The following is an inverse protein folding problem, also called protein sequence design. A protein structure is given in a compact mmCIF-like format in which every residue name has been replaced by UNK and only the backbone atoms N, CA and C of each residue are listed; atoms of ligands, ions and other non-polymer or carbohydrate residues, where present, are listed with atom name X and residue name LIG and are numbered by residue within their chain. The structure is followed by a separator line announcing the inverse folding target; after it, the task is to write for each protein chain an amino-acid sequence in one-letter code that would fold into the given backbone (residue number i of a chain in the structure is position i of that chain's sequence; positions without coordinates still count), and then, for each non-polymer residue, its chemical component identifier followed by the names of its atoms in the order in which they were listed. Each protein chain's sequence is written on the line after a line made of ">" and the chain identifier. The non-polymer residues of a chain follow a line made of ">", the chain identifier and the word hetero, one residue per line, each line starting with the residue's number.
data_IF_138233733460
#
_entry.id   IF_138233733460
#
_cell.length_a   1.000
_cell.length_b   1.000
_cell.length_c   1.000
_cell.angle_alpha   90.00
_cell.angle_beta   90.00
_cell.angle_gamma   90.00
#
_symmetry.space_group_name_H-M   'P 1'
#
loop_
_entity.id
_entity.type
_entity.pdbx_description
1 polymer ?
#
# COMPACT_ATOMS: atom_id res chain seq x y z
N UNK A 1 12.51 32.74 69.52
CA UNK A 1 12.79 31.21 69.81
C UNK A 1 11.46 30.05 69.74
N UNK A 2 10.23 30.41 70.67
CA UNK A 2 9.54 28.96 70.13
C UNK A 2 8.31 29.63 69.61
N UNK A 3 8.03 30.61 69.32
CA UNK A 3 6.94 31.30 68.29
C UNK A 3 7.82 31.27 66.93
N UNK A 4 8.90 31.77 66.32
CA UNK A 4 9.73 31.63 65.34
C UNK A 4 9.44 30.33 65.20
N UNK A 5 10.25 28.80 65.70
CA UNK A 5 10.24 27.51 65.19
C UNK A 5 8.84 27.17 64.51
N UNK A 6 7.70 27.73 65.27
CA UNK A 6 6.08 27.21 64.86
C UNK A 6 5.91 27.94 63.89
N UNK A 7 6.64 29.61 63.41
CA UNK A 7 6.01 30.15 62.10
C UNK A 7 7.16 29.67 61.11
N UNK A 8 8.21 28.53 60.95
CA UNK A 8 9.16 27.99 60.34
C UNK A 8 8.29 26.86 60.12
N UNK A 9 7.98 26.21 61.24
CA UNK A 9 7.10 24.75 60.37
C UNK A 9 5.55 25.14 59.61
N UNK A 10 4.76 25.65 60.04
CA UNK A 10 3.79 26.36 59.38
C UNK A 10 4.28 26.46 57.84
N UNK A 11 5.15 27.28 57.76
CA UNK A 11 5.87 27.53 56.29
C UNK A 11 6.23 26.67 55.70
N UNK A 12 6.59 25.38 56.14
CA UNK A 12 7.04 24.12 55.37
C UNK A 12 6.06 23.19 55.31
N UNK A 13 5.20 23.24 55.94
CA UNK A 13 3.90 22.53 55.82
C UNK A 13 2.82 23.09 55.24
N UNK A 14 3.35 24.48 54.27
CA UNK A 14 2.50 25.01 53.72
C UNK A 14 3.25 24.72 52.26
N UNK A 15 4.30 24.49 52.15
CA UNK A 15 5.43 24.44 50.63
C UNK A 15 5.05 23.09 50.70
N UNK A 16 5.24 22.09 51.56
CA UNK A 16 4.91 20.77 51.26
C UNK A 16 3.47 20.85 50.40
N UNK A 17 2.29 20.95 50.93
CA UNK A 17 1.30 21.27 50.82
C UNK A 17 0.96 21.44 49.11
N UNK A 18 1.22 22.82 48.89
CA UNK A 18 1.86 23.22 47.59
C UNK A 18 2.21 22.49 46.71
N UNK A 19 3.34 21.92 47.02
CA UNK A 19 4.48 20.42 45.94
C UNK A 19 3.77 19.31 46.17
N UNK A 20 2.42 18.89 46.43
CA UNK A 20 1.84 17.83 46.39
C UNK A 20 0.36 18.19 45.79
N UNK A 21 0.10 19.59 45.95
CA UNK A 21 -1.14 20.09 44.83
C UNK A 21 -0.70 19.89 43.37
N UNK A 22 0.58 20.46 43.26
CA UNK A 22 1.19 20.80 42.04
C UNK A 22 1.39 19.00 41.25
N UNK A 23 2.05 18.19 42.08
CA UNK A 23 2.17 16.96 41.53
C UNK A 23 1.41 16.29 41.41
N UNK A 24 -0.08 16.63 42.35
CA UNK A 24 -1.68 15.32 41.49
C UNK A 24 -1.84 16.66 40.61
N UNK A 25 -1.74 17.54 40.31
CA UNK A 25 -2.38 18.16 39.55
C UNK A 25 -1.69 17.34 37.96
N UNK A 26 -0.24 17.75 37.87
CA UNK A 26 0.57 16.65 37.30
C UNK A 26 -0.13 15.78 36.70
N UNK A 27 0.14 14.82 37.81
CA UNK A 27 -0.69 12.99 37.35
C UNK A 27 -2.13 13.51 36.94
N UNK A 28 -3.07 14.01 37.24
CA UNK A 28 -4.11 14.02 36.56
C UNK A 28 -3.90 15.12 35.12
N UNK A 29 -2.65 15.69 34.51
CA UNK A 29 -2.91 16.30 33.34
C UNK A 29 -2.50 14.91 32.56
N UNK A 30 -1.24 13.96 33.01
CA UNK A 30 -1.16 12.48 32.64
C UNK A 30 -2.05 11.86 32.14
N UNK A 31 -2.68 11.45 32.98
CA UNK A 31 -3.99 10.54 33.13
C UNK A 31 -4.94 10.91 31.86
N UNK A 32 -5.12 11.76 32.10
CA UNK A 32 -5.99 12.84 30.83
C UNK A 32 -5.00 12.38 29.63
N UNK A 33 -4.13 12.69 29.48
CA UNK A 33 -3.41 12.52 28.22
C UNK A 33 -3.58 10.62 27.87
N UNK A 34 -3.15 10.22 28.67
CA UNK A 34 -3.36 8.77 28.49
C UNK A 34 -4.67 8.34 28.01
N UNK A 35 -5.75 8.22 28.54
CA UNK A 35 -6.76 8.31 28.39
C UNK A 35 -7.63 8.49 27.03
N UNK A 36 -7.03 10.28 26.53
CA UNK A 36 -7.38 10.28 25.22
C UNK A 36 -6.10 9.40 24.18
N UNK A 37 -5.69 9.29 24.47
CA UNK A 37 -4.18 8.17 23.21
C UNK A 37 -4.85 6.82 23.16
N UNK A 38 -5.43 6.56 24.62
CA UNK A 38 -6.30 4.90 24.67
C UNK A 38 -7.35 5.20 23.29
N UNK A 39 -7.88 6.00 23.79
CA UNK A 39 -9.57 6.68 22.90
C UNK A 39 -9.14 6.69 21.82
N UNK A 40 -8.10 7.27 20.76
CA UNK A 40 -7.32 7.77 20.11
C UNK A 40 -6.90 6.04 19.12
N UNK A 41 -6.46 5.53 19.91
CA UNK A 41 -5.89 3.89 19.40
C UNK A 41 -7.22 3.24 19.46
N UNK A 42 -7.90 3.38 20.01
CA UNK A 42 -9.09 2.37 20.07
C UNK A 42 -10.15 2.69 18.80
N UNK A 43 -10.05 3.93 18.52
CA UNK A 43 -11.31 4.47 16.96
C UNK A 43 -10.45 3.61 16.15
N UNK A 44 -9.26 4.50 15.96
CA UNK A 44 -8.12 3.22 14.58
C UNK A 44 -7.96 2.01 14.78
N UNK A 45 -8.28 1.43 15.95
CA UNK A 45 -8.44 -0.38 15.91
C UNK A 45 -9.98 -0.70 15.55
N UNK A 46 -10.75 0.24 15.59
CA UNK A 46 -12.28 -0.12 15.36
C UNK A 46 -12.08 -0.03 13.69
N UNK A 47 -11.78 1.18 12.95
CA UNK A 47 -11.61 1.74 12.06
C UNK A 47 -11.03 0.64 10.91
N UNK A 48 -9.99 -0.15 11.62
CA UNK A 48 -8.88 -1.25 10.97
C UNK A 48 -9.58 -2.38 10.79
N UNK A 49 -10.70 -2.66 11.63
CA UNK A 49 -11.11 -3.91 11.88
C UNK A 49 -12.62 -3.70 10.81
N UNK A 50 -13.43 -2.74 10.72
CA UNK A 50 -14.26 -2.19 9.61
C UNK A 50 -14.05 -2.23 8.47
N UNK A 51 -12.89 -1.72 7.97
CA UNK A 51 -11.75 -2.16 6.61
C UNK A 51 -11.58 -3.43 6.39
N UNK A 52 -11.20 -4.05 7.04
CA UNK A 52 -10.79 -5.94 7.30
C UNK A 52 -12.14 -6.07 6.84
N UNK A 53 -13.39 -5.86 7.51
CA UNK A 53 -14.41 -6.58 6.91
C UNK A 53 -14.72 -6.40 5.53
N UNK A 54 -15.12 -4.91 5.24
CA UNK A 54 -15.22 -4.57 3.49
C UNK A 54 -13.92 -5.16 2.75
N UNK A 55 -13.09 -5.47 2.84
CA UNK A 55 -11.97 -6.53 2.32
C UNK A 55 -12.77 -7.66 2.30
N UNK A 56 -12.81 -8.18 3.02
CA UNK A 56 -13.24 -9.51 2.98
C UNK A 56 -14.32 -9.61 2.24
N UNK A 57 -15.46 -8.90 2.95
CA UNK A 57 -16.61 -9.24 1.94
C UNK A 57 -16.44 -8.68 0.35
N UNK A 58 -16.00 -7.55 -0.10
CA UNK A 58 -15.68 -7.20 -1.97
C UNK A 58 -14.65 -8.55 -2.01
N UNK A 59 -14.02 -9.31 -1.72
CA UNK A 59 -13.48 -10.38 -2.02
C UNK A 59 -14.43 -11.64 -2.20
N UNK A 60 -15.40 -11.42 -1.25
CA UNK A 60 -16.32 -12.73 -1.55
C UNK A 60 -17.33 -12.28 -2.45
N UNK A 61 -17.85 -10.88 -2.97
CA UNK A 61 -18.38 -10.72 -3.94
C UNK A 61 -17.81 -10.69 -5.32
N UNK A 62 -16.33 -10.84 -5.22
CA UNK A 62 -15.26 -11.06 -6.15
C UNK A 62 -15.44 -12.91 -6.86
N UNK A 63 -15.06 -13.56 -5.77
CA UNK A 63 -15.35 -14.86 -5.81
C UNK A 63 -16.59 -14.88 -6.72
N UNK A 64 -18.08 -15.07 -5.87
CA UNK A 64 -19.14 -14.86 -6.77
C UNK A 64 -19.18 -14.24 -7.95
N UNK A 65 -19.16 -13.47 -8.21
CA UNK A 65 -19.08 -12.91 -9.84
C UNK A 65 -18.43 -13.61 -10.52
N UNK A 66 -16.93 -14.10 -10.19
CA UNK A 66 -16.19 -14.95 -11.15
C UNK A 66 -17.32 -16.34 -11.25
N UNK A 67 -17.44 -16.90 -10.45
CA UNK A 67 -18.59 -17.91 -10.43
C UNK A 67 -19.85 -17.74 -11.31
N UNK A 68 -20.27 -16.87 -11.27
CA UNK A 68 -21.51 -16.63 -12.11
C UNK A 68 -21.06 -16.15 -13.69
N UNK A 69 -20.16 -15.78 -13.68
CA UNK A 69 -19.28 -15.70 -15.16
C UNK A 69 -19.09 -17.02 -16.04
N UNK A 70 -18.23 -17.79 -15.24
CA UNK A 70 -17.74 -19.15 -15.47
C UNK A 70 -19.06 -20.21 -15.66
N UNK A 71 -19.92 -20.34 -15.13
CA UNK A 71 -21.45 -20.66 -15.13
C UNK A 71 -22.45 -20.27 -16.39
N UNK A 72 -22.17 -18.77 -16.75
CA UNK A 72 -22.95 -18.14 -17.75
C UNK A 72 -22.31 -18.56 -19.19
N UNK A 73 -20.72 -18.69 -19.24
CA UNK A 73 -20.00 -19.34 -19.68
C UNK A 73 -20.32 -20.62 -20.45
N UNK A 74 -20.86 -20.83 -19.49
CA UNK A 74 -20.70 -23.03 -19.90
C UNK A 74 -22.30 -23.37 -20.58
N UNK A 75 -23.29 -22.33 -20.71
CA UNK A 75 -24.49 -22.36 -20.61
C UNK A 75 -24.81 -21.82 -22.09
N UNK A 76 -24.27 -21.49 -23.44
CA UNK A 76 -23.88 -21.73 -24.89
C UNK A 76 -23.64 -23.18 -25.45
N UNK A 77 -24.72 -23.84 -25.47
CA UNK A 77 -24.47 -24.81 -26.58
C UNK A 77 -24.83 -24.21 -28.03
N UNK A 78 -23.50 -24.45 -28.47
CA UNK A 78 -23.25 -24.32 -30.10
C UNK A 78 -24.66 -25.55 -30.44
N UNK A 79 -25.23 -25.23 -31.32
CA UNK A 79 -26.03 -26.00 -32.87
C UNK A 79 -25.33 -26.73 -33.19
N UNK A 80 -25.84 -28.60 -33.19
CA UNK A 80 -25.27 -29.22 -33.75
C UNK A 80 -25.18 -29.37 -35.43
N UNK A 81 -23.79 -29.91 -35.98
CA UNK A 81 -23.95 -31.21 -36.79
C UNK A 81 -22.07 -31.36 -36.55
N UNK A 82 -22.15 -33.19 -37.18
CA UNK A 82 -22.57 -34.29 -36.52
C UNK A 82 -21.92 -35.25 -36.68
N UNK A 83 -22.35 -36.46 -36.45
CA UNK A 83 -21.79 -37.69 -36.51
C UNK A 83 -20.38 -38.12 -35.59
N UNK A 84 -20.55 -39.07 -34.98
CA UNK A 84 -19.79 -40.45 -34.94
C UNK A 84 -19.33 -40.93 -33.90
N UNK A 85 -19.30 -40.87 -32.76
CA UNK A 85 -18.44 -42.71 -31.95
C UNK A 85 -17.24 -42.83 -32.83
N UNK A 86 -15.96 -42.42 -32.54
CA UNK A 86 -15.24 -43.30 -32.71
C UNK A 86 -13.94 -43.64 -31.41
N UNK A 87 -14.15 -44.82 -31.26
CA UNK A 87 -12.42 -44.87 -30.30
C UNK A 87 -11.51 -44.97 -30.84
N UNK A 88 -10.60 -43.61 -30.82
CA UNK A 88 -9.24 -43.38 -31.30
C UNK A 88 -8.57 -43.31 -30.46
N UNK A 89 -8.08 -44.40 -29.71
CA UNK A 89 -6.52 -44.63 -29.81
C UNK A 89 -5.52 -43.52 -29.71
N UNK A 90 -4.74 -43.58 -28.39
CA UNK A 90 -3.03 -42.89 -28.81
C UNK A 90 -2.43 -42.13 -30.06
N UNK A 91 -2.81 -40.99 -30.14
CA UNK A 91 -1.79 -40.02 -31.30
C UNK A 91 -1.15 -38.91 -30.05
N UNK A 92 0.04 -39.14 -29.40
CA UNK A 92 0.69 -38.03 -29.87
C UNK A 92 0.32 -36.97 -29.48
N UNK A 93 0.52 -36.42 -28.23
CA UNK A 93 0.46 -35.27 -27.59
C UNK A 93 1.73 -34.38 -28.07
N UNK A 94 2.20 -34.20 -29.26
CA UNK A 94 3.17 -33.73 -29.97
C UNK A 94 2.63 -32.28 -29.42
N UNK A 95 3.97 -31.65 -28.71
CA UNK A 95 4.17 -30.64 -28.33
C UNK A 95 4.16 -29.31 -29.36
N UNK A 96 2.96 -29.28 -29.24
CA UNK A 96 2.23 -27.73 -30.19
C UNK A 96 2.12 -27.00 -29.31
N UNK A 97 3.04 -26.33 -29.45
CA UNK A 97 3.06 -25.08 -28.23
C UNK A 97 1.91 -24.44 -28.23
N UNK A 98 1.36 -23.74 -26.95
CA UNK A 98 0.34 -23.41 -27.00
C UNK A 98 0.12 -21.74 -27.32
N UNK A 99 0.54 -21.47 -28.51
CA UNK A 99 0.58 -20.38 -29.20
C UNK A 99 -0.29 -20.13 -30.06
N UNK A 100 -0.91 -18.71 -28.91
CA UNK A 100 -1.89 -18.07 -30.07
C UNK A 100 -1.43 -16.84 -30.13
N UNK A 101 -2.00 -16.01 -31.93
CA UNK A 101 -1.58 -14.77 -32.03
C UNK A 101 -2.88 -14.17 -31.46
N UNK A 102 -2.18 -12.91 -30.79
CA UNK A 102 -3.01 -11.85 -30.19
C UNK A 102 -3.36 -11.09 -31.47
N UNK A 103 -4.66 -11.53 -31.01
CA UNK A 103 -5.66 -10.93 -32.43
C UNK A 103 -5.62 -8.97 -32.35
N UNK A 104 -5.12 -8.37 -33.15
CA UNK A 104 -4.53 -6.78 -33.53
C UNK A 104 -6.23 -5.94 -33.50
N UNK A 105 -7.65 -6.38 -33.68
CA UNK A 105 -8.71 -6.11 -33.65
C UNK A 105 -9.08 -4.76 -32.55
N UNK A 106 -9.14 -3.34 -33.00
CA UNK A 106 -9.67 -2.47 -31.96
C UNK A 106 -8.34 -1.91 -31.55
N UNK A 107 -6.88 -2.16 -31.66
CA UNK A 107 -6.02 -2.10 -31.23
C UNK A 107 -5.44 -0.96 -31.81
N UNK A 108 -5.98 -0.16 -32.93
CA UNK A 108 -5.18 0.91 -34.14
C UNK A 108 -6.40 2.00 -33.60
N UNK A 109 -7.65 1.80 -32.53
CA UNK A 109 -8.46 2.90 -31.86
C UNK A 109 -7.98 3.40 -30.74
N UNK A 110 -7.34 2.54 -29.89
CA UNK A 110 -6.48 2.54 -28.72
C UNK A 110 -4.99 3.68 -28.62
N UNK A 111 -4.89 4.69 -27.76
CA UNK A 111 -3.82 5.15 -27.66
C UNK A 111 -3.32 3.87 -26.43
N UNK A 112 -2.43 2.84 -27.26
CA UNK A 112 -1.35 1.97 -26.75
C UNK A 112 -0.18 2.17 -25.92
N UNK A 113 0.47 4.12 -25.84
CA UNK A 113 1.28 4.57 -24.42
C UNK A 113 0.89 5.46 -23.98
N UNK A 114 -0.72 5.58 -23.64
CA UNK A 114 -0.76 6.46 -22.69
C UNK A 114 -0.24 6.68 -21.43
N UNK A 115 -0.12 5.74 -21.16
CA UNK A 115 1.08 5.78 -19.77
C UNK A 115 2.39 6.04 -19.77
N UNK A 116 2.85 6.69 -21.08
CA UNK A 116 3.25 7.71 -21.25
C UNK A 116 3.22 8.62 -21.29
N UNK A 117 2.00 9.19 -20.69
CA UNK A 117 1.57 10.87 -20.62
C UNK A 117 1.38 11.00 -18.65
N UNK A 118 1.16 9.64 -18.10
CA UNK A 118 0.48 9.48 -16.83
C UNK A 118 1.85 10.58 -15.55
N UNK A 119 1.19 11.11 -15.24
CA UNK A 119 1.83 11.50 -13.79
C UNK A 119 1.65 10.56 -12.39
N UNK A 120 2.56 10.44 -11.61
CA UNK A 120 2.60 10.19 -9.79
C UNK A 120 1.38 11.00 -9.39
N UNK A 121 0.65 10.24 -8.85
CA UNK A 121 -0.10 10.83 -7.29
C UNK A 121 0.09 12.40 -6.73
N UNK A 122 1.65 11.35 -6.52
CA UNK A 122 2.75 12.49 -5.13
C UNK A 122 3.12 13.94 -6.32
N UNK A 123 2.96 13.94 -7.70
CA UNK A 123 3.48 14.77 -8.85
C UNK A 123 2.60 15.67 -8.84
N UNK A 124 1.23 15.31 -9.02
CA UNK A 124 -0.19 16.12 -9.47
C UNK A 124 -1.11 16.55 -8.14
N UNK A 125 -0.84 15.84 -7.07
CA UNK A 125 -1.14 15.99 -5.80
C UNK A 125 -0.40 16.39 -4.79
N UNK A 126 -0.59 17.71 -4.62
CA UNK A 126 0.51 18.59 -3.55
C UNK A 126 0.17 18.22 -2.16
N UNK A 127 -1.29 17.80 -2.16
CA UNK A 127 -1.35 17.20 -0.37
C UNK A 127 -0.84 16.16 0.11
N UNK A 128 -1.24 15.39 -1.23
CA UNK A 128 -0.24 13.71 -0.86
C UNK A 128 1.09 13.94 -0.62
N UNK A 129 2.05 15.04 -1.37
CA UNK A 129 3.49 14.81 -1.63
C UNK A 129 3.70 15.42 -0.58
N UNK A 130 3.37 16.68 0.53
CA UNK A 130 3.51 17.21 1.40
C UNK A 130 2.85 15.90 2.51
N UNK A 131 1.92 15.49 2.69
CA UNK A 131 1.61 14.32 3.62
C UNK A 131 2.49 13.43 3.69
N UNK A 132 3.30 12.81 2.57
CA UNK A 132 4.60 12.12 2.69
C UNK A 132 5.70 12.74 3.25
N UNK A 133 6.20 13.62 3.03
CA UNK A 133 7.13 14.96 3.17
C UNK A 133 7.36 14.81 4.36
N UNK A 134 5.93 14.96 4.94
CA UNK A 134 6.00 14.94 6.59
C UNK A 134 6.46 13.60 7.51
N UNK A 135 5.14 12.59 6.71
CA UNK A 135 5.64 11.36 7.78
C UNK A 135 6.98 10.63 7.56
N UNK A 136 7.27 11.00 5.96
CA UNK A 136 9.09 10.64 5.93
C UNK A 136 10.19 11.30 7.03
N UNK A 137 9.98 12.42 7.33
CA UNK A 137 10.79 13.32 8.80
C UNK A 137 9.99 12.69 10.02
N UNK A 138 9.08 12.54 10.17
CA UNK A 138 8.68 11.98 11.55
C UNK A 138 9.02 10.82 11.53
N UNK A 139 9.33 9.61 10.74
CA UNK A 139 9.99 8.35 10.62
C UNK A 139 11.33 8.53 10.71
N UNK A 140 11.72 9.63 10.01
CA UNK A 140 13.12 9.07 10.04
C UNK A 140 14.02 9.04 11.39
N UNK A 141 13.46 10.25 12.67
CA UNK A 141 14.14 9.86 13.87
C UNK A 141 14.12 8.40 14.62
N UNK A 142 12.49 7.72 14.10
CA UNK A 142 12.65 6.41 14.73
C UNK A 142 13.24 4.90 14.07
N UNK A 143 13.89 5.73 12.76
CA UNK A 143 13.84 4.84 11.65
C UNK A 143 15.50 4.03 12.25
N UNK A 144 15.73 2.61 12.57
CA UNK A 144 16.95 1.96 12.70
C UNK A 144 17.84 1.59 11.24
N UNK A 145 18.65 2.93 10.83
CA UNK A 145 19.39 2.49 9.68
C UNK A 145 20.06 1.18 9.15
N UNK A 146 20.08 0.14 10.48
CA UNK A 146 21.12 -1.02 10.26
C UNK A 146 20.19 -2.34 10.09
N UNK A 147 18.33 -1.89 10.02
CA UNK A 147 17.61 -2.83 9.09
C UNK A 147 16.99 -2.43 7.69
N UNK A 148 17.69 -1.55 7.25
CA UNK A 148 17.69 -1.09 6.16
C UNK A 148 18.06 -2.67 5.10
N UNK A 149 16.32 -2.71 3.98
CA UNK A 149 16.92 -3.96 3.33
C UNK A 149 16.94 -3.49 1.73
N UNK A 150 17.21 -4.33 1.18
CA UNK A 150 17.95 -4.10 -0.43
C UNK A 150 16.97 -2.88 -0.89
N UNK A 151 15.68 -3.14 -0.69
CA UNK A 151 14.57 -2.86 -1.71
C UNK A 151 14.62 -1.02 -1.00
N UNK A 152 14.74 -0.76 0.32
CA UNK A 152 14.76 0.24 0.67
C UNK A 152 16.18 1.41 0.13
N UNK A 153 17.11 0.38 0.41
CA UNK A 153 18.82 1.03 -0.69
C UNK A 153 18.10 1.96 -1.90
N UNK A 154 17.34 0.00 -2.79
CA UNK A 154 17.04 0.59 -4.36
C UNK A 154 16.15 1.92 -4.47
N UNK A 155 14.90 1.75 -3.31
CA UNK A 155 13.75 2.69 -3.38
C UNK A 155 14.52 4.55 -3.73
N UNK A 156 15.22 4.53 -2.14
CA UNK A 156 16.11 5.85 -1.87
C UNK A 156 16.95 6.26 -2.95
N UNK A 157 17.69 5.23 -3.72
CA UNK A 157 18.80 5.16 -4.88
C UNK A 157 17.68 5.99 -6.40
N UNK A 158 16.45 5.18 -6.22
CA UNK A 158 15.47 6.11 -7.02
C UNK A 158 15.24 7.26 -6.97
N UNK A 159 14.75 7.52 -5.69
CA UNK A 159 14.05 8.66 -5.59
C UNK A 159 15.21 9.54 -6.06
N UNK A 160 16.33 9.93 -4.96
CA UNK A 160 17.87 10.66 -5.50
C UNK A 160 17.92 10.90 -7.08
N UNK A 161 17.62 9.82 -8.01
CA UNK A 161 18.17 9.84 -9.17
C UNK A 161 16.88 10.60 -9.86
N UNK A 162 15.17 10.60 -9.18
CA UNK A 162 13.81 11.51 -9.51
C UNK A 162 13.45 10.61 -10.26
N UNK A 163 13.85 9.19 -10.18
CA UNK A 163 12.88 8.01 -11.19
C UNK A 163 11.68 8.06 -10.22
N UNK A 164 10.84 7.96 -11.55
CA UNK A 164 9.66 7.20 -11.21
C UNK A 164 8.76 6.05 -11.62
N UNK A 165 7.77 5.60 -11.73
CA UNK A 165 7.33 4.17 -12.15
C UNK A 165 7.57 5.11 -13.99
N UNK A 166 6.70 5.92 -14.16
CA UNK A 166 6.18 6.33 -15.71
C UNK A 166 7.22 6.82 -16.21
N UNK A 167 8.26 7.38 -15.57
CA UNK A 167 9.44 7.94 -16.04
C UNK A 167 10.03 6.89 -16.49
N UNK A 168 10.30 5.93 -15.44
CA UNK A 168 11.24 5.14 -15.57
C UNK A 168 10.72 3.84 -17.37
N UNK A 169 9.21 3.68 -17.35
CA UNK A 169 9.00 3.13 -17.98
C UNK A 169 8.74 3.80 -19.77
N UNK A 170 8.70 5.21 -19.50
CA UNK A 170 8.71 5.91 -20.29
C UNK A 170 10.23 5.59 -21.46
N UNK A 171 11.66 5.51 -20.24
CA UNK A 171 13.08 5.18 -20.44
C UNK A 171 13.34 3.97 -21.30
N UNK A 172 12.56 2.98 -20.46
CA UNK A 172 12.83 1.16 -21.04
C UNK A 172 12.51 1.53 -22.32
N UNK A 173 11.41 1.58 -22.61
CA UNK A 173 10.89 2.08 -24.05
C UNK A 173 11.11 2.76 -25.60
N UNK A 174 12.40 3.45 -24.78
CA UNK A 174 12.97 4.38 -25.97
C UNK A 174 13.73 3.51 -26.67
N UNK A 175 13.54 3.78 -28.30
CA UNK A 175 14.18 2.80 -29.14
C UNK A 175 13.11 2.32 -30.13
N UNK A 176 14.14 1.40 -31.02
CA UNK A 176 12.92 1.01 -31.93
C UNK A 176 12.70 -0.98 -31.00
N UNK A 177 12.10 -1.85 -31.28
CA UNK A 177 12.11 -2.90 -30.95
C UNK A 177 13.16 -3.98 -31.28
N UNK A 178 13.71 -3.74 -32.33
CA UNK A 178 15.20 -4.81 -32.64
C UNK A 178 15.78 -3.91 -31.06
N UNK A 179 16.11 -2.60 -31.04
CA UNK A 179 17.31 -2.29 -30.01
C UNK A 179 17.27 -2.85 -29.11
N UNK A 180 15.68 -2.58 -28.34
CA UNK A 180 15.19 -3.27 -27.12
C UNK A 180 15.74 -4.88 -26.98
N UNK A 181 15.84 -5.59 -27.77
CA UNK A 181 15.55 -6.87 -27.95
C UNK A 181 17.89 -7.03 -27.78
N UNK A 182 18.20 -6.45 -28.87
CA UNK A 182 19.11 -6.36 -28.63
C UNK A 182 20.17 -6.28 -27.43
N UNK A 183 19.54 -5.35 -27.01
CA UNK A 183 19.96 -4.70 -24.99
C UNK A 183 19.90 -5.60 -24.51
N UNK A 184 18.74 -6.52 -24.62
CA UNK A 184 18.11 -7.60 -23.14
C UNK A 184 18.95 -9.03 -23.59
N UNK A 185 19.41 -9.34 -25.06
CA UNK A 185 20.50 -10.42 -25.10
C UNK A 185 21.73 -10.19 -24.60
N UNK A 186 22.10 -9.18 -24.46
CA UNK A 186 23.25 -8.44 -24.09
C UNK A 186 23.60 -8.21 -22.29
N UNK A 187 22.83 -8.39 -21.79
CA UNK A 187 22.91 -8.40 -20.21
C UNK A 187 23.00 -10.02 -19.86
#
# INVERSE_FOLDING_TARGET
>A
MAEEAKAELAKQAADQQKTQEQLAAELAEFTAKIALLEEAKRKKDDEATEWQHKALSAQDDLEKTKEELKSAMTVVPAPLSGHAESEHDEQDENHAEASAELSNEGVSQLDLRSEEARVTEAQKNERVKKQLQTLSSELADARDETKKTQNDVLHAENVKAGRDKYKTLRQIRQGNTKQRIDEFESM
#
